data_IF_041442581340
#
_entry.id   IF_041442581340
#
_cell.length_a   1.000
_cell.length_b   1.000
_cell.length_c   1.000
_cell.angle_alpha   90.00
_cell.angle_beta   90.00
_cell.angle_gamma   90.00
#
_symmetry.space_group_name_H-M   'P 1'
#
loop_
_entity.id
_entity.type
_entity.pdbx_description
1 polymer ?
#
# COMPACT_ATOMS: atom_id res chain seq x y z
N UNK A 1 -2.52 4.28 12.26
CA UNK A 1 -3.11 3.23 11.78
C UNK A 1 -4.38 3.55 11.08
N UNK A 2 -5.23 4.31 11.30
CA UNK A 2 -6.76 4.77 10.82
C UNK A 2 -6.14 5.90 10.18
N UNK A 3 -5.51 6.85 9.90
CA UNK A 3 -4.76 7.11 8.47
C UNK A 3 -4.65 6.84 7.67
N UNK A 4 -3.89 5.42 7.27
CA UNK A 4 -3.82 4.53 6.59
C UNK A 4 -4.62 4.24 5.30
N UNK A 5 -5.92 4.31 6.53
CA UNK A 5 -7.42 3.41 5.70
C UNK A 5 -8.39 4.60 5.48
N UNK A 6 -7.68 5.75 6.01
CA UNK A 6 -8.79 7.10 5.64
C UNK A 6 -7.88 7.37 4.00
N UNK A 7 -6.49 7.36 3.95
CA UNK A 7 -6.04 7.43 2.50
C UNK A 7 -6.31 6.65 1.53
N UNK A 8 -6.25 5.52 1.83
CA UNK A 8 -6.90 3.97 0.84
C UNK A 8 -7.98 4.32 0.19
N UNK A 9 -8.96 4.51 1.27
CA UNK A 9 -10.56 4.96 1.14
C UNK A 9 -11.00 6.35 0.60
N UNK A 10 -9.87 7.13 0.29
CA UNK A 10 -10.09 8.74 -0.51
C UNK A 10 -9.59 7.98 -2.25
N UNK A 11 -8.50 7.06 -2.51
CA UNK A 11 -7.92 6.62 -3.45
C UNK A 11 -9.25 6.50 -4.28
N UNK A 12 -10.00 5.37 -3.58
CA UNK A 12 -10.86 4.70 -3.69
C UNK A 12 -11.92 5.13 -4.33
N UNK A 13 -12.67 5.77 -3.04
CA UNK A 13 -13.49 6.71 -3.52
C UNK A 13 -13.45 7.75 -5.29
N UNK A 14 -11.82 8.13 -5.02
CA UNK A 14 -11.72 9.14 -6.25
C UNK A 14 -11.85 8.55 -7.48
N UNK A 15 -11.28 6.66 -7.65
CA UNK A 15 -11.20 6.11 -8.97
C UNK A 15 -13.06 5.95 -8.91
N UNK A 16 -14.03 5.78 -8.08
CA UNK A 16 -15.07 5.19 -8.36
C UNK A 16 -15.68 6.63 -8.78
N UNK A 17 -15.42 7.32 -8.26
CA UNK A 17 -16.50 8.61 -9.05
C UNK A 17 -16.20 8.54 -10.34
N UNK A 18 -14.41 9.11 -10.41
CA UNK A 18 -13.79 9.10 -11.66
C UNK A 18 -14.50 7.93 -12.74
N UNK A 19 -14.38 6.93 -12.66
CA UNK A 19 -15.52 5.59 -13.48
C UNK A 19 -16.88 5.84 -13.76
N UNK A 20 -17.59 6.08 -12.57
CA UNK A 20 -19.10 6.59 -12.55
C UNK A 20 -19.81 7.62 -13.41
N UNK A 21 -18.51 8.79 -13.38
CA UNK A 21 -18.81 9.47 -14.20
C UNK A 21 -18.22 9.75 -15.81
N UNK A 22 -17.65 8.55 -15.90
CA UNK A 22 -17.49 7.97 -17.70
C UNK A 22 -18.56 7.09 -17.71
N UNK A 23 -19.24 6.32 -16.43
CA UNK A 23 -20.18 5.09 -16.61
C UNK A 23 -19.43 4.02 -17.28
N UNK A 24 -18.08 3.82 -17.00
CA UNK A 24 -16.81 2.71 -17.52
C UNK A 24 -16.64 1.96 -15.78
N UNK A 25 -17.29 0.85 -15.76
CA UNK A 25 -16.87 -0.39 -14.68
C UNK A 25 -15.78 -1.11 -14.74
N UNK A 26 -15.38 -1.10 -16.00
CA UNK A 26 -14.23 -1.92 -16.18
C UNK A 26 -12.81 -1.13 -16.36
N UNK A 27 -13.28 0.28 -16.20
CA UNK A 27 -12.23 1.21 -15.81
C UNK A 27 -12.55 1.28 -14.43
N UNK A 28 -13.07 1.37 -13.59
CA UNK A 28 -13.15 1.28 -12.20
C UNK A 28 -12.22 0.41 -11.69
N UNK A 29 -12.35 -1.23 -12.44
CA UNK A 29 -11.78 -2.41 -11.47
C UNK A 29 -10.21 -2.02 -12.42
N UNK A 30 -9.69 -2.14 -13.34
CA UNK A 30 -8.75 -1.66 -13.77
C UNK A 30 -7.79 -0.80 -12.61
N UNK A 31 -7.87 0.57 -12.51
CA UNK A 31 -7.71 1.35 -12.10
C UNK A 31 -7.49 1.12 -10.36
N UNK A 32 -8.58 0.46 -9.45
CA UNK A 32 -8.21 -0.14 -8.34
C UNK A 32 -7.43 -1.23 -8.04
N UNK A 33 -7.59 -2.01 -9.02
CA UNK A 33 -6.30 -3.39 -9.03
C UNK A 33 -5.10 -2.81 -9.20
N UNK A 34 -4.90 -1.62 -10.27
CA UNK A 34 -3.44 -1.04 -10.07
C UNK A 34 -3.07 -0.09 -9.17
N UNK A 35 -4.15 0.21 -8.52
CA UNK A 35 -3.40 1.59 -7.24
C UNK A 35 -3.55 0.23 -6.08
N UNK A 36 -4.06 -0.96 -5.91
CA UNK A 36 -4.05 -1.91 -5.07
C UNK A 36 -2.11 -2.62 -5.22
N UNK A 37 -2.37 -2.89 -6.45
CA UNK A 37 -0.97 -3.49 -7.49
C UNK A 37 0.52 -2.25 -6.79
N UNK A 38 0.16 -1.15 -6.85
CA UNK A 38 1.45 0.14 -6.50
C UNK A 38 1.04 -0.42 -4.99
N UNK A 39 0.72 -0.15 -4.44
CA UNK A 39 0.27 0.15 -3.01
C UNK A 39 1.17 -1.16 -1.81
N UNK A 40 0.70 -2.23 -2.91
CA UNK A 40 1.31 -4.03 -2.17
C UNK A 40 2.88 -3.98 -2.99
N UNK A 41 3.07 -3.16 -4.22
CA UNK A 41 4.52 -3.14 -4.44
C UNK A 41 5.62 -2.15 -3.84
N UNK A 42 5.07 -1.07 -3.38
CA UNK A 42 5.53 -0.09 -2.09
C UNK A 42 6.15 -0.53 -1.10
N UNK A 43 4.73 -1.30 -0.40
CA UNK A 43 4.96 -2.26 0.79
C UNK A 43 6.06 -3.29 0.45
N UNK A 44 6.05 -4.19 -0.52
CA UNK A 44 6.88 -4.93 -0.42
C UNK A 44 8.54 -4.62 -1.07
N UNK A 45 8.74 -2.90 -1.34
CA UNK A 45 10.34 -2.29 -1.69
C UNK A 45 10.22 -2.14 -0.34
N UNK A 46 9.44 -1.46 0.20
CA UNK A 46 9.95 -0.84 2.02
C UNK A 46 10.26 -2.64 3.09
N UNK A 47 9.67 -3.67 2.49
CA UNK A 47 10.57 -4.74 3.42
C UNK A 47 11.67 -5.68 2.52
N UNK A 48 11.83 -5.47 1.38
CA UNK A 48 12.87 -6.06 0.94
C UNK A 48 14.06 -4.84 1.21
N UNK A 49 14.15 -3.33 1.06
CA UNK A 49 14.99 -2.69 1.78
C UNK A 49 15.61 -2.80 3.10
N UNK A 50 14.45 -3.45 4.06
CA UNK A 50 15.00 -3.78 5.11
C UNK A 50 15.57 -5.01 5.14
N UNK A 51 15.88 -6.09 4.70
CA UNK A 51 16.46 -7.28 4.50
C UNK A 51 17.74 -6.95 3.72
N UNK A 52 18.27 -6.07 2.96
CA UNK A 52 19.39 -5.51 2.59
C UNK A 52 20.21 -5.03 4.03
N UNK A 53 19.44 -4.79 4.84
CA UNK A 53 20.22 -4.08 5.97
C UNK A 53 20.73 -4.47 6.75
N UNK A 54 20.58 -6.66 6.76
CA UNK A 54 21.64 -6.89 6.96
C UNK A 54 22.99 -7.99 6.84
N UNK A 55 23.08 -7.37 5.77
CA UNK A 55 24.62 -7.00 5.05
C UNK A 55 24.92 -6.21 5.95
N UNK A 56 26.08 -6.86 7.04
CA UNK A 56 26.82 -6.20 7.73
C UNK A 56 27.56 -5.02 7.37
N UNK A 57 27.30 -3.28 7.90
CA UNK A 57 27.64 -2.82 8.06
C UNK A 57 29.18 -2.91 8.78
N UNK A 58 29.86 -1.90 8.55
CA UNK A 58 31.32 -1.76 8.60
C UNK A 58 31.19 -1.72 10.04
N UNK A 59 31.88 -2.29 11.29
CA UNK A 59 31.72 -2.10 12.76
C UNK A 59 31.77 -1.22 13.38
N UNK A 60 32.84 -0.22 12.66
CA UNK A 60 32.32 1.79 13.50
C UNK A 60 31.32 2.46 12.87
N UNK A 61 30.16 2.22 12.72
CA UNK A 61 28.86 2.93 12.95
C UNK A 61 27.37 2.19 13.38
N UNK A 62 27.74 1.18 14.64
CA UNK A 62 26.88 0.54 15.09
C UNK A 62 26.34 1.61 16.31
N UNK A 63 25.60 2.47 16.42
CA UNK A 63 24.71 2.95 16.71
C UNK A 63 23.19 1.97 17.30
N UNK A 64 23.36 1.14 17.95
CA UNK A 64 22.12 -0.34 18.25
C UNK A 64 21.12 0.44 18.49
N UNK A 65 21.12 1.84 19.00
CA UNK A 65 19.67 1.98 19.07
C UNK A 65 19.47 3.23 17.93
N UNK A 66 19.74 3.40 16.62
CA UNK A 66 19.56 3.67 15.72
C UNK A 66 18.91 2.81 14.95
N UNK A 67 19.04 1.21 15.03
CA UNK A 67 18.55 0.36 13.64
C UNK A 67 17.53 0.22 14.06
N UNK A 68 17.26 0.10 15.67
CA UNK A 68 15.60 -0.49 16.49
C UNK A 68 14.85 0.58 16.08
N UNK A 69 15.06 2.07 16.31
CA UNK A 69 14.18 3.05 15.66
C UNK A 69 13.78 2.96 14.38
N UNK A 70 14.63 2.63 13.26
CA UNK A 70 14.77 2.57 12.04
C UNK A 70 13.76 1.43 11.63
N UNK A 71 13.49 0.17 12.03
CA UNK A 71 13.26 -0.61 11.89
C UNK A 71 11.58 -1.16 12.36
N UNK A 72 11.37 -0.17 13.77
CA UNK A 72 9.71 0.04 13.96
C UNK A 72 9.44 1.13 13.28
N UNK A 73 9.91 2.42 12.27
CA UNK A 73 9.10 3.12 11.59
C UNK A 73 9.10 2.25 10.26
N UNK A 74 10.26 1.39 9.84
CA UNK A 74 9.73 0.57 8.08
C UNK A 74 8.79 -0.33 8.58
N UNK A 75 8.33 -1.00 9.49
CA UNK A 75 7.10 -2.04 10.07
C UNK A 75 5.88 -1.83 10.09
N UNK A 76 6.08 -0.08 10.53
CA UNK A 76 4.63 0.72 10.59
C UNK A 76 4.32 1.58 9.04
N UNK A 77 6.05 1.40 8.22
CA UNK A 77 4.97 1.73 6.72
C UNK A 77 4.48 0.85 5.77
N UNK A 78 5.29 -0.24 6.17
CA UNK A 78 4.82 -1.09 5.38
C UNK A 78 3.47 -1.64 5.58
N UNK A 79 2.93 -1.66 7.03
CA UNK A 79 2.24 -2.20 7.58
C UNK A 79 0.73 -0.89 6.86
N UNK A 80 1.43 0.19 6.70
CA UNK A 80 0.46 1.42 6.45
C UNK A 80 0.03 0.81 5.02
N UNK A 81 1.15 0.73 4.22
CA UNK A 81 0.87 0.52 2.90
C UNK A 81 -0.12 -0.51 2.38
N UNK A 82 -0.11 -1.89 2.96
CA UNK A 82 -0.90 -3.04 3.12
C UNK A 82 -2.07 -2.91 3.61
N UNK A 83 -2.28 -1.75 4.56
CA UNK A 83 -3.90 -1.59 5.20
C UNK A 83 -4.29 0.01 4.18
N UNK A 84 -3.36 0.39 3.30
CA UNK A 84 -3.79 1.54 2.62
C UNK A 84 -4.61 1.15 1.27
N UNK A 85 -4.01 -0.65 0.68
CA UNK A 85 -4.61 -1.70 -0.66
C UNK A 85 -5.94 -2.05 -0.13
N UNK A 86 -6.49 -2.21 1.31
CA UNK A 86 -7.34 -3.11 1.60
C UNK A 86 -9.06 -2.29 1.23
N UNK A 87 -9.24 -0.90 1.03
CA UNK A 87 -10.08 -0.19 0.15
C UNK A 87 -10.68 -0.45 -1.02
N UNK A 88 -9.27 -0.30 -1.83
CA UNK A 88 -9.24 -0.68 -3.37
C UNK A 88 -9.89 -2.27 -3.74
N UNK A 89 -8.88 -3.10 -3.26
CA UNK A 89 -9.34 -4.54 -3.26
C UNK A 89 -10.91 -4.97 -2.75
N UNK A 90 -11.08 -4.39 -1.98
CA UNK A 90 -12.43 -4.33 -1.51
C UNK A 90 -13.69 -3.72 -2.66
N UNK A 91 -13.66 -2.79 -3.30
CA UNK A 91 -13.83 -1.94 -4.46
C UNK A 91 -13.94 -3.25 -5.64
N UNK A 92 -12.55 -3.64 -5.49
CA UNK A 92 -12.21 -3.90 -6.87
C UNK A 92 -12.77 -5.28 -7.15
N UNK A 93 -12.79 -6.13 -5.51
CA UNK A 93 -14.18 -7.22 -5.62
C UNK A 93 -15.66 -6.88 -5.28
N UNK A 94 -16.32 -5.68 -4.98
CA UNK A 94 -17.88 -5.60 -4.76
C UNK A 94 -17.78 -5.06 -6.76
N UNK A 95 -17.24 -4.60 -7.48
CA UNK A 95 -17.70 -4.14 -8.37
C UNK A 95 -17.78 -5.59 -9.66
N UNK A 96 -16.28 -6.42 -9.49
CA UNK A 96 -16.31 -7.56 -10.15
C UNK A 96 -17.40 -8.24 -9.94
N UNK A 97 -18.28 -8.49 -8.86
CA UNK A 97 -19.26 -9.71 -8.20
C UNK A 97 -20.52 -8.87 -9.13
N UNK A 98 -20.68 -7.34 -9.12
CA UNK A 98 -21.72 -6.77 -9.93
C UNK A 98 -21.79 -6.55 -11.36
N UNK A 99 -20.22 -6.47 -12.12
CA UNK A 99 -19.80 -6.99 -13.33
C UNK A 99 -20.31 -8.03 -14.05
N UNK A 100 -20.40 -9.51 -13.45
CA UNK A 100 -20.60 -10.89 -13.77
C UNK A 100 -21.82 -11.01 -13.66
#
# INVERSE_FOLDING_TARGET
MRKSLTTGCAIALLIVLAGLLKNDYQWIMTWTFYSAAILFTLGALVSFSSLQSTAEPPAYFQQPQQEHKDNKSRIRWTSFFFLAALPNLFVYGAFYFFST
#
